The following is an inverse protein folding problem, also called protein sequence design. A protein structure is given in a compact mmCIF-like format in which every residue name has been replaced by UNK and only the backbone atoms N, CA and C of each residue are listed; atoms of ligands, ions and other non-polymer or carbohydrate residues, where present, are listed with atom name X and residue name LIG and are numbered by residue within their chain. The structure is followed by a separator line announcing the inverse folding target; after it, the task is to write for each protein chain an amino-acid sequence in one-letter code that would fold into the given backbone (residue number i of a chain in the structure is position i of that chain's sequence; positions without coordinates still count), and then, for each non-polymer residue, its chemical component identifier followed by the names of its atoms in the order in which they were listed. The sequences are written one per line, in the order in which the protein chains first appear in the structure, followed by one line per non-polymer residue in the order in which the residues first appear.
data_IF_715696066367
#
_entry.id   IF_715696066367
#
_cell.length_a   1.000
_cell.length_b   1.000
_cell.length_c   1.000
_cell.angle_alpha   90.00
_cell.angle_beta   90.00
_cell.angle_gamma   90.00
#
_symmetry.space_group_name_H-M   'P 1'
#
loop_
_entity.id
_entity.type
_entity.pdbx_description
1 polymer ?
#
# COMPACT_ATOMS: atom_id res chain seq x y z
N UNK A 1 -6.24 7.55 -12.78
CA UNK A 1 -6.67 6.23 -12.78
C UNK A 1 -8.24 5.92 -13.69
N UNK A 2 -8.89 5.39 -14.32
CA UNK A 2 -9.98 5.10 -14.81
C UNK A 2 -10.51 4.00 -13.65
N UNK A 3 -11.53 4.95 -12.83
CA UNK A 3 -12.35 4.17 -12.12
C UNK A 3 -13.88 3.47 -12.54
N UNK A 4 -13.49 1.95 -12.06
CA UNK A 4 -14.79 1.36 -13.10
C UNK A 4 -15.46 0.94 -12.28
N UNK A 5 -16.85 1.11 -12.56
CA UNK A 5 -18.13 0.38 -11.98
C UNK A 5 -18.30 -0.84 -11.66
N UNK A 6 -17.84 -0.96 -10.06
CA UNK A 6 -18.56 -2.33 -9.65
C UNK A 6 -19.65 -3.27 -10.67
N UNK A 7 -20.75 -2.74 -10.33
CA UNK A 7 -22.01 -3.81 -11.20
C UNK A 7 -21.23 -3.98 -12.76
N UNK A 8 -20.57 -3.37 -13.64
CA UNK A 8 -19.96 -3.68 -14.65
C UNK A 8 -18.94 -4.70 -14.80
N UNK A 9 -18.00 -4.21 -13.53
CA UNK A 9 -17.39 -5.33 -13.40
C UNK A 9 -17.82 -6.59 -13.11
N UNK A 10 -18.84 -7.11 -12.44
CA UNK A 10 -19.34 -8.36 -12.29
C UNK A 10 -19.77 -8.85 -13.09
N UNK A 11 -20.83 -8.14 -13.88
CA UNK A 11 -21.33 -8.27 -14.96
C UNK A 11 -19.94 -9.59 -16.13
N UNK A 12 -19.12 -8.66 -16.06
CA UNK A 12 -17.52 -9.23 -16.86
C UNK A 12 -17.55 -10.63 -16.03
N UNK A 13 -17.53 -10.49 -15.23
CA UNK A 13 -16.81 -11.72 -14.08
C UNK A 13 -17.73 -12.92 -14.34
N UNK A 14 -19.00 -12.45 -14.07
CA UNK A 14 -20.07 -13.47 -14.46
C UNK A 14 -20.26 -14.30 -16.04
N UNK A 15 -19.86 -13.37 -16.86
CA UNK A 15 -19.69 -13.73 -18.43
C UNK A 15 -18.76 -14.98 -18.67
N UNK A 16 -17.74 -13.72 -18.12
CA UNK A 16 -16.33 -14.86 -18.22
C UNK A 16 -16.24 -16.69 -17.87
N UNK A 17 -17.08 -16.33 -16.07
CA UNK A 17 -17.00 -17.38 -15.38
C UNK A 17 -18.20 -18.20 -14.86
N UNK A 18 -19.52 -18.02 -15.74
CA UNK A 18 -20.42 -18.79 -15.56
C UNK A 18 -21.25 -18.82 -13.91
N UNK A 19 -20.58 -17.89 -13.01
CA UNK A 19 -20.84 -18.01 -11.32
C UNK A 19 -21.69 -16.74 -11.24
N UNK A 20 -23.12 -17.04 -11.04
CA UNK A 20 -23.92 -16.20 -10.47
C UNK A 20 -24.06 -15.39 -9.56
N UNK A 21 -22.77 -14.35 -9.19
CA UNK A 21 -22.63 -13.53 -8.04
C UNK A 21 -24.01 -12.87 -7.91
N UNK A 22 -24.08 -12.29 -6.48
CA UNK A 22 -24.92 -10.94 -5.78
C UNK A 22 -24.12 -9.83 -5.53
N UNK A 23 -25.00 -8.71 -6.74
CA UNK A 23 -24.29 -7.68 -6.07
C UNK A 23 -24.64 -7.42 -4.77
N UNK A 24 -23.70 -6.87 -4.09
CA UNK A 24 -24.42 -6.23 -2.47
C UNK A 24 -24.51 -4.26 -2.30
N UNK A 25 -23.67 -3.65 -3.09
CA UNK A 25 -23.01 -2.20 -2.82
C UNK A 25 -21.67 -2.58 -3.15
N UNK A 26 -21.70 -1.03 -3.15
CA UNK A 26 -19.80 -0.46 -3.52
C UNK A 26 -19.37 -0.70 -2.05
N UNK A 27 -17.86 -0.65 -2.14
CA UNK A 27 -17.18 -0.69 -0.86
C UNK A 27 -17.02 0.76 -0.69
N UNK A 28 -17.23 1.27 0.87
CA UNK A 28 -16.90 2.20 1.03
C UNK A 28 -15.28 2.91 1.19
N UNK A 29 -15.04 4.42 0.50
CA UNK A 29 -13.56 4.18 0.05
C UNK A 29 -13.39 3.93 -0.87
N UNK A 30 -11.52 3.98 -1.06
CA UNK A 30 -10.93 3.42 -2.13
C UNK A 30 -11.26 4.06 -3.75
N UNK A 31 -9.96 4.51 -4.74
CA UNK A 31 -10.42 5.30 -5.59
C UNK A 31 -10.46 4.57 -6.92
N UNK A 32 -10.12 3.38 -6.82
CA UNK A 32 -10.23 2.55 -8.02
C UNK A 32 -11.64 1.57 -8.16
N UNK A 33 -12.41 1.65 -7.18
CA UNK A 33 -13.76 1.01 -7.16
C UNK A 33 -13.65 -0.50 -6.44
N UNK A 34 -14.24 -0.65 -6.00
CA UNK A 34 -14.73 -1.86 -5.08
C UNK A 34 -16.06 -1.89 -5.10
N UNK A 35 -16.21 -3.88 -5.11
CA UNK A 35 -17.93 -3.46 -4.91
C UNK A 35 -17.73 -4.70 -3.72
N UNK A 36 -19.10 -4.97 -3.10
CA UNK A 36 -19.41 -6.37 -2.21
C UNK A 36 -20.30 -7.07 -2.76
N UNK A 37 -20.02 -8.34 -2.92
CA UNK A 37 -20.35 -9.00 -4.01
C UNK A 37 -20.90 -10.59 -2.63
N UNK A 38 -21.22 -11.60 -3.40
CA UNK A 38 -22.38 -12.53 -2.84
C UNK A 38 -21.82 -13.89 -3.59
N UNK A 39 -21.18 -15.07 -3.08
CA UNK A 39 -21.01 -16.24 -3.55
C UNK A 39 -22.69 -17.10 -3.68
N UNK A 40 -22.70 -17.69 -4.47
CA UNK A 40 -23.86 -18.51 -4.54
C UNK A 40 -24.17 -19.68 -3.56
N UNK A 41 -22.87 -19.45 -2.60
CA UNK A 41 -23.08 -20.84 -1.14
C UNK A 41 -23.28 -19.72 0.03
N UNK A 42 -23.43 -18.38 -0.18
CA UNK A 42 -24.20 -16.95 0.36
C UNK A 42 -22.46 -16.53 1.32
N UNK A 43 -21.72 -16.91 0.92
CA UNK A 43 -20.49 -16.12 1.34
C UNK A 43 -20.34 -14.66 0.56
N UNK A 44 -19.92 -13.88 1.60
CA UNK A 44 -19.66 -12.13 1.40
C UNK A 44 -18.31 -12.17 0.76
N UNK A 45 -18.02 -11.75 -0.10
CA UNK A 45 -16.77 -11.43 -0.80
C UNK A 45 -16.58 -9.83 -1.18
N UNK A 46 -15.36 -9.58 -1.51
CA UNK A 46 -15.01 -7.93 -2.25
C UNK A 46 -14.70 -8.64 -3.73
N UNK A 47 -15.11 -7.40 -4.54
CA UNK A 47 -14.71 -7.66 -5.97
C UNK A 47 -13.74 -6.15 -6.21
N UNK A 48 -12.82 -6.26 -6.74
CA UNK A 48 -11.59 -5.69 -6.84
C UNK A 48 -11.31 -5.71 -8.45
N UNK A 49 -10.50 -5.17 -9.12
CA UNK A 49 -9.56 -5.10 -10.40
C UNK A 49 -8.28 -4.69 -10.55
N UNK A 50 -7.39 -5.21 -11.11
CA UNK A 50 -5.78 -4.37 -11.14
C UNK A 50 -6.05 -4.27 -12.63
N UNK A 51 -5.58 -3.37 -12.96
CA UNK A 51 -5.45 -2.47 -14.85
C UNK A 51 -4.30 -2.76 -14.94
N UNK A 52 -3.80 -3.03 -15.78
CA UNK A 52 -2.29 -3.29 -16.40
C UNK A 52 -1.57 -4.15 -15.97
N UNK A 53 -2.11 -4.77 -15.00
CA UNK A 53 -1.32 -6.04 -14.24
C UNK A 53 -1.64 -7.79 -15.01
N UNK A 54 -0.19 -8.21 -15.26
CA UNK A 54 -0.67 -9.53 -15.61
C UNK A 54 -1.39 -10.38 -14.95
N UNK A 55 -1.27 -11.72 -15.15
CA UNK A 55 -1.79 -12.65 -13.91
C UNK A 55 -0.35 -13.17 -13.71
N UNK A 56 0.86 -13.28 -14.13
CA UNK A 56 1.66 -13.81 -12.61
C UNK A 56 2.16 -12.95 -11.64
N UNK A 57 1.65 -11.31 -11.89
CA UNK A 57 2.02 -10.26 -10.81
C UNK A 57 0.83 -10.68 -9.84
N UNK A 58 -0.74 -10.99 -10.04
CA UNK A 58 -1.18 -11.42 -9.25
C UNK A 58 -1.21 -12.79 -8.68
N UNK A 59 -0.67 -13.48 -8.98
CA UNK A 59 -0.38 -15.31 -8.29
C UNK A 59 1.20 -14.72 -7.45
N UNK A 60 1.72 -14.10 -7.29
CA UNK A 60 2.81 -13.32 -6.86
C UNK A 60 2.46 -13.25 -5.25
N UNK A 61 1.03 -11.93 -5.62
CA UNK A 61 0.84 -11.41 -4.37
C UNK A 61 -0.11 -12.32 -4.18
N UNK A 62 -0.77 -13.14 -4.67
CA UNK A 62 -1.35 -14.28 -3.85
C UNK A 62 -0.60 -15.02 -2.81
N UNK A 63 0.36 -15.36 -3.10
CA UNK A 63 1.86 -16.77 -2.66
C UNK A 63 2.05 -15.56 -1.54
N UNK A 64 2.39 -14.17 -1.65
CA UNK A 64 2.75 -13.70 -0.56
C UNK A 64 1.67 -13.28 0.51
N UNK A 65 0.41 -13.06 -0.26
CA UNK A 65 -0.55 -13.34 0.88
C UNK A 65 -1.22 -14.64 1.62
N UNK A 66 -0.31 -15.37 0.96
CA UNK A 66 -0.49 -16.67 1.93
C UNK A 66 0.09 -17.17 3.27
N UNK A 67 1.82 -16.62 2.73
CA UNK A 67 2.93 -16.62 3.62
C UNK A 67 2.36 -15.48 4.71
N UNK A 68 1.62 -14.60 4.13
CA UNK A 68 1.38 -13.66 5.37
C UNK A 68 0.38 -14.26 6.26
N UNK A 69 -0.86 -14.57 6.01
CA UNK A 69 -1.72 -15.54 6.61
C UNK A 69 -1.24 -16.39 7.66
N UNK A 70 -0.55 -17.79 6.76
CA UNK A 70 0.54 -18.56 7.60
C UNK A 70 1.44 -17.73 8.90
N UNK A 71 1.73 -16.84 8.83
CA UNK A 71 2.25 -16.22 9.86
C UNK A 71 1.21 -15.30 10.85
N UNK A 72 0.39 -15.27 10.60
CA UNK A 72 -0.59 -15.13 11.28
C UNK A 72 -1.48 -13.30 11.21
N UNK A 73 -0.88 -12.91 9.91
CA UNK A 73 -1.38 -11.36 9.55
C UNK A 73 -2.77 -11.49 8.61
N UNK A 74 -3.71 -10.64 9.23
CA UNK A 74 -4.84 -10.83 8.83
C UNK A 74 -4.75 -10.31 7.33
N UNK A 75 -4.83 -10.97 6.33
CA UNK A 75 -4.73 -10.67 4.95
C UNK A 75 -5.60 -11.93 4.47
N UNK A 76 -6.32 -10.79 3.11
CA UNK A 76 -7.12 -11.40 2.11
C UNK A 76 -7.13 -13.03 1.69
N UNK A 77 -7.71 -14.00 1.43
CA UNK A 77 -7.41 -14.56 0.33
C UNK A 77 -8.05 -14.03 -1.39
N UNK A 78 -6.85 -14.48 -2.03
CA UNK A 78 -7.75 -14.12 -3.34
C UNK A 78 -8.69 -15.66 -3.62
N UNK A 79 -9.72 -15.41 -3.67
CA UNK A 79 -10.42 -16.49 -3.75
C UNK A 79 -10.98 -16.96 -5.41
N UNK A 80 -11.24 -16.06 -6.23
CA UNK A 80 -11.11 -16.06 -7.72
C UNK A 80 -10.30 -15.11 -8.53
N UNK A 81 -9.56 -15.21 -9.67
CA UNK A 81 -8.99 -14.57 -10.46
C UNK A 81 -8.92 -14.66 -11.98
N UNK A 82 -9.80 -13.40 -12.44
CA UNK A 82 -10.78 -13.74 -13.90
C UNK A 82 -9.34 -12.79 -15.03
N UNK A 83 -8.67 -13.22 -15.61
CA UNK A 83 -7.99 -12.26 -16.92
C UNK A 83 -9.21 -11.46 -17.43
N UNK A 84 -9.07 -10.43 -17.96
CA UNK A 84 -10.14 -9.48 -18.43
C UNK A 84 -9.21 -9.20 -19.41
N UNK A 85 -9.42 -8.41 -20.84
CA UNK A 85 -9.04 -7.83 -21.91
C UNK A 85 -7.95 -6.79 -21.35
N UNK A 86 -8.24 -6.30 -20.46
CA UNK A 86 -7.74 -4.83 -20.02
C UNK A 86 -7.25 -4.80 -18.80
N UNK A 87 -7.27 -5.47 -17.86
CA UNK A 87 -7.59 -5.99 -16.35
C UNK A 87 -7.35 -7.63 -15.55
N UNK A 88 -7.11 -6.99 -14.63
CA UNK A 88 -7.51 -8.79 -13.99
C UNK A 88 -8.59 -8.52 -13.35
N UNK A 89 -9.60 -9.26 -12.53
CA UNK A 89 -10.62 -8.93 -11.81
C UNK A 89 -10.41 -10.17 -10.76
N UNK A 90 -10.67 -9.58 -9.19
CA UNK A 90 -10.20 -10.12 -8.15
C UNK A 90 -11.59 -10.36 -7.33
N UNK A 91 -11.66 -11.80 -7.14
CA UNK A 91 -12.72 -12.06 -5.86
C UNK A 91 -12.15 -12.13 -4.91
N UNK A 92 -11.93 -11.34 -3.62
CA UNK A 92 -11.17 -11.40 -2.23
C UNK A 92 -12.09 -11.94 -0.94
N UNK A 93 -11.71 -12.81 -0.03
CA UNK A 93 -12.36 -12.82 0.83
C UNK A 93 -12.60 -11.19 1.53
N UNK A 94 -13.60 -11.33 2.41
CA UNK A 94 -14.35 -10.12 2.66
C UNK A 94 -13.86 -10.42 3.99
N UNK A 95 -12.62 -9.66 4.68
CA UNK A 95 -12.35 -9.57 5.94
C UNK A 95 -13.49 -9.34 6.93
N UNK A 96 -13.36 -8.83 8.41
CA UNK A 96 -14.37 -8.54 9.18
C UNK A 96 -13.36 -7.23 9.96
N UNK A 97 -14.71 -6.18 10.19
CA UNK A 97 -14.08 -4.89 10.85
C UNK A 97 -14.56 -3.79 9.65
N UNK A 98 -14.14 -2.40 10.05
CA UNK A 98 -14.36 -1.29 9.23
C UNK A 98 -13.26 -0.55 9.23
N UNK A 99 -12.70 0.04 7.76
CA UNK A 99 -11.27 1.46 8.02
C UNK A 99 -11.38 2.23 9.38
N UNK A 100 -10.70 2.79 10.22
CA UNK A 100 -10.58 3.65 11.40
C UNK A 100 -10.61 4.65 11.02
N UNK A 101 -11.78 5.33 11.34
CA UNK A 101 -12.35 6.66 11.35
C UNK A 101 -10.46 7.78 11.91
N UNK A 102 -9.96 7.03 12.62
CA UNK A 102 -8.41 8.09 13.25
C UNK A 102 -7.72 6.84 13.91
N UNK A 103 -6.60 7.55 13.41
CA UNK A 103 -5.47 6.98 14.05
C UNK A 103 -5.36 7.24 15.32
N UNK A 104 -5.01 6.31 16.09
CA UNK A 104 -4.72 6.14 17.79
C UNK A 104 -3.71 5.44 18.27
N UNK A 105 -3.31 5.72 19.58
CA UNK A 105 -1.90 5.00 19.80
C UNK A 105 -1.95 3.67 19.90
N UNK A 106 -3.43 3.21 20.22
CA UNK A 106 -3.48 1.44 20.38
C UNK A 106 -3.30 0.51 19.43
N UNK A 107 -3.91 1.64 18.25
CA UNK A 107 -3.94 0.76 16.41
C UNK A 107 -1.87 0.96 16.11
N UNK A 108 -1.85 2.04 16.68
CA UNK A 108 -0.33 2.01 15.85
C UNK A 108 0.65 0.92 16.48
N UNK A 109 0.65 0.67 17.83
CA UNK A 109 1.35 0.11 18.25
C UNK A 109 0.86 -1.85 17.76
N UNK A 110 -0.94 -2.11 17.44
CA UNK A 110 -1.10 -3.40 16.80
C UNK A 110 -0.20 -2.95 15.58
N UNK A 111 -0.26 -2.51 14.65
CA UNK A 111 0.46 -2.07 13.12
C UNK A 111 1.95 -2.09 13.68
N UNK A 112 2.64 -2.15 14.22
CA UNK A 112 3.92 -2.41 14.84
C UNK A 112 3.92 -3.44 14.75
N UNK A 113 2.84 -4.00 15.65
CA UNK A 113 3.03 -5.90 15.99
C UNK A 113 3.03 -6.49 14.57
N UNK A 114 1.88 -5.96 14.06
CA UNK A 114 1.73 -6.82 12.70
C UNK A 114 3.03 -6.72 11.53
N UNK A 115 3.25 -5.64 11.51
CA UNK A 115 4.81 -5.12 10.34
C UNK A 115 5.95 -6.13 11.12
N UNK A 116 6.45 -6.26 12.50
CA UNK A 116 6.85 -7.23 12.65
C UNK A 116 6.75 -8.68 11.90
N UNK A 117 5.49 -8.91 11.55
CA UNK A 117 5.43 -10.47 11.55
C UNK A 117 5.93 -10.41 9.61
N UNK A 118 6.26 -9.08 9.41
CA UNK A 118 6.43 -9.81 7.74
C UNK A 118 7.94 -9.93 7.59
N UNK A 119 8.54 -10.10 8.50
CA UNK A 119 10.23 -10.01 8.76
C UNK A 119 10.45 -11.77 8.42
N UNK A 120 11.17 -11.54 6.99
CA UNK A 120 11.41 -13.23 6.96
C UNK A 120 10.46 -14.10 6.04
N UNK A 121 9.62 -13.31 5.97
CA UNK A 121 8.59 -14.29 5.46
C UNK A 121 8.38 -14.58 3.59
N UNK A 122 9.43 -14.22 3.22
CA UNK A 122 9.76 -14.43 1.40
C UNK A 122 11.32 -15.07 1.74
N UNK A 123 11.60 -15.77 2.81
CA UNK A 123 12.91 -16.34 2.85
C UNK A 123 13.09 -17.03 1.63
N UNK A 124 14.09 -17.66 0.96
CA UNK A 124 13.72 -18.74 -0.65
C UNK A 124 12.83 -17.86 -1.70
N UNK A 125 12.51 -16.44 -1.49
CA UNK A 125 11.12 -16.13 -2.67
C UNK A 125 12.28 -15.70 -3.47
N UNK A 126 13.51 -15.80 -3.73
CA UNK A 126 14.58 -14.77 -5.15
C UNK A 126 13.70 -14.86 -6.42
N UNK A 127 12.13 -15.62 -6.64
CA UNK A 127 11.76 -15.47 -7.77
C UNK A 127 10.92 -14.13 -7.56
N UNK A 128 10.13 -14.03 -6.15
CA UNK A 128 9.53 -12.60 -6.14
C UNK A 128 10.20 -11.40 -6.59
N UNK A 129 9.40 -10.01 -7.06
CA UNK A 129 10.23 -8.70 -7.43
C UNK A 129 10.51 -8.21 -6.15
N UNK A 130 11.87 -7.90 -6.44
CA UNK A 130 12.11 -6.77 -4.58
C UNK A 130 11.32 -5.77 -5.01
N UNK A 131 11.14 -5.04 -4.29
CA UNK A 131 10.61 -3.69 -3.97
C UNK A 131 11.67 -2.48 -4.69
N UNK A 132 10.97 -1.50 -5.52
CA UNK A 132 11.63 -0.30 -5.86
C UNK A 132 11.26 1.45 -5.10
N UNK A 133 12.63 1.83 -5.04
CA UNK A 133 12.87 2.97 -4.56
C UNK A 133 12.38 4.08 -5.69
N UNK A 134 12.11 3.99 -6.99
CA UNK A 134 12.57 4.96 -7.87
C UNK A 134 12.67 6.21 -7.62
N UNK A 135 14.43 6.64 -7.07
CA UNK A 135 14.75 8.14 -6.70
C UNK A 135 15.44 8.23 -8.01
N UNK A 136 15.48 7.26 -9.28
CA UNK A 136 16.19 7.98 -10.52
C UNK A 136 15.56 8.21 -11.36
N UNK A 137 13.97 7.62 -11.56
CA UNK A 137 13.43 7.92 -12.22
C UNK A 137 11.94 7.64 -12.09
N UNK A 138 10.98 8.24 -13.08
CA UNK A 138 9.38 7.99 -12.35
C UNK A 138 8.83 6.63 -12.41
N UNK A 139 8.50 6.03 -11.63
CA UNK A 139 7.41 5.14 -11.49
C UNK A 139 6.43 4.43 -12.29
N UNK A 140 5.93 3.19 -12.11
CA UNK A 140 4.47 3.02 -13.04
C UNK A 140 2.83 3.53 -12.32
N UNK A 141 3.13 4.80 -12.53
CA UNK A 141 1.69 5.57 -12.57
C UNK A 141 1.69 6.30 -10.47
N UNK A 142 3.18 6.41 -10.02
CA UNK A 142 3.36 6.82 -8.79
C UNK A 142 4.49 6.66 -8.41
N UNK A 143 5.09 7.69 -7.86
CA UNK A 143 6.90 8.24 -7.57
C UNK A 143 6.85 8.75 -8.72
N UNK A 144 6.19 10.18 -9.23
CA UNK A 144 6.24 10.71 -10.55
C UNK A 144 7.45 11.99 -10.38
N UNK A 145 8.34 11.51 -10.94
CA UNK A 145 9.50 12.60 -10.94
C UNK A 145 9.17 14.38 -11.78
N UNK A 146 8.01 13.95 -12.63
CA UNK A 146 7.26 15.38 -13.18
C UNK A 146 6.32 16.17 -12.68
N UNK A 147 5.30 15.77 -11.92
CA UNK A 147 5.02 16.71 -11.37
C UNK A 147 5.97 17.42 -10.32
N UNK A 148 6.86 16.58 -9.32
CA UNK A 148 7.79 17.32 -8.43
C UNK A 148 8.87 18.57 -9.31
N UNK A 149 8.62 18.39 -10.23
CA UNK A 149 9.32 19.32 -11.13
C UNK A 149 9.20 20.58 -11.94
N UNK A 150 7.42 19.76 -11.89
CA UNK A 150 6.64 21.16 -12.41
C UNK A 150 6.40 22.34 -11.64
N UNK A 151 5.74 21.89 -10.53
CA UNK A 151 5.12 22.36 -9.29
C UNK A 151 5.78 23.38 -8.93
N UNK A 152 6.41 23.26 -8.16
CA UNK A 152 7.40 25.04 -7.30
C UNK A 152 9.06 24.62 -7.09
N UNK A 153 9.20 25.40 -6.58
CA UNK A 153 10.74 25.68 -6.25
C UNK A 153 10.89 24.96 -4.81
N UNK A 154 9.89 24.46 -4.45
CA UNK A 154 10.09 23.46 -2.92
C UNK A 154 10.24 22.39 -3.71
N UNK A 155 9.41 22.10 -4.59
CA UNK A 155 9.02 20.28 -4.54
C UNK A 155 9.98 20.36 -5.69
N UNK A 156 10.91 20.99 -6.51
CA UNK A 156 12.11 20.64 -7.40
C UNK A 156 13.36 20.54 -6.39
N UNK A 157 13.48 21.55 -5.42
CA UNK A 157 14.42 20.80 -4.26
C UNK A 157 14.40 19.80 -3.56
N UNK A 158 13.42 19.02 -3.44
CA UNK A 158 13.13 17.65 -3.25
C UNK A 158 13.34 16.84 -3.95
N UNK A 159 12.67 16.74 -5.20
CA UNK A 159 13.71 16.38 -6.45
C UNK A 159 14.62 15.74 -6.44
N UNK A 160 15.64 16.73 -6.34
CA UNK A 160 17.09 17.23 -6.39
C UNK A 160 17.89 16.09 -5.55
N UNK A 161 16.98 16.39 -4.36
CA UNK A 161 17.81 15.71 -2.93
C UNK A 161 17.40 13.99 -3.19
N UNK A 162 15.91 14.09 -4.09
CA UNK A 162 15.57 12.14 -3.83
C UNK A 162 16.24 11.84 -5.17
N UNK A 163 16.84 12.31 -5.93
CA UNK A 163 17.99 11.87 -7.18
C UNK A 163 19.56 12.08 -6.76
N UNK A 164 19.85 12.88 -5.81
CA UNK A 164 20.93 12.64 -5.41
C UNK A 164 21.23 11.30 -4.09
N UNK A 165 20.04 10.98 -3.40
CA UNK A 165 19.78 9.77 -2.85
C UNK A 165 19.86 8.70 -3.81
N UNK A 166 19.18 8.53 -4.60
CA UNK A 166 19.42 7.69 -5.52
C UNK A 166 20.50 7.09 -6.55
N UNK A 167 21.60 7.96 -6.84
CA UNK A 167 22.82 8.54 -7.51
C UNK A 167 23.58 7.35 -6.38
N UNK A 168 23.40 7.05 -5.30
CA UNK A 168 24.39 6.65 -4.05
C UNK A 168 23.88 5.37 -3.61
N UNK A 169 22.32 4.85 -4.05
CA UNK A 169 22.21 3.31 -3.43
C UNK A 169 21.35 2.71 -5.39
N UNK A 170 21.19 1.50 -4.98
CA UNK A 170 20.46 0.64 -5.84
C UNK A 170 19.21 1.31 -5.85
N UNK A 171 18.22 1.16 -6.59
CA UNK A 171 16.95 1.46 -6.92
C UNK A 171 15.79 0.29 -6.26
N UNK A 172 16.82 -0.73 -6.51
CA UNK A 172 16.18 -1.92 -5.67
C UNK A 172 16.26 -2.29 -4.33
N UNK A 173 15.36 -2.62 -3.34
CA UNK A 173 15.52 -2.95 -2.20
C UNK A 173 15.38 -4.69 -1.83
N UNK A 174 17.10 -5.16 -1.43
CA UNK A 174 17.14 -6.28 -1.23
C UNK A 174 16.51 -7.19 0.33
N UNK A 175 16.27 -8.28 0.30
CA UNK A 175 15.63 -8.29 1.34
C UNK A 175 14.84 -9.93 1.68
N UNK A 176 14.65 -10.39 2.66
CA UNK A 176 14.15 -11.56 2.81
C UNK A 176 12.68 -11.00 3.26
N UNK A 177 12.17 -10.04 3.60
CA UNK A 177 10.95 -9.65 4.08
C UNK A 177 10.00 -9.28 3.12
N UNK A 178 8.42 -9.53 3.53
CA UNK A 178 7.35 -9.04 2.74
C UNK A 178 7.14 -7.65 3.10
N UNK A 179 6.99 -6.58 2.06
CA UNK A 179 7.04 -5.34 1.97
C UNK A 179 5.11 -4.95 1.68
N UNK A 180 4.70 -4.35 2.51
CA UNK A 180 3.10 -4.09 2.23
C UNK A 180 3.15 -2.58 1.04
N UNK A 181 4.29 -1.98 1.08
CA UNK A 181 4.40 -0.68 0.00
C UNK A 181 3.58 0.45 0.56
N UNK A 182 2.38 -0.17 0.96
CA UNK A 182 1.26 1.52 1.16
C UNK A 182 0.76 0.77 2.77
N UNK A 183 1.61 0.77 3.89
CA UNK A 183 0.70 0.43 5.21
C UNK A 183 0.59 1.48 5.60
N UNK A 184 -0.85 2.05 5.61
CA UNK A 184 -1.37 2.89 6.64
C UNK A 184 -2.50 2.57 7.40
N UNK A 185 -3.44 3.64 8.07
CA UNK A 185 -4.23 3.12 8.60
C UNK A 185 -5.24 3.13 8.14
N UNK A 186 -5.43 3.78 6.86
CA UNK A 186 -6.53 3.62 5.78
C UNK A 186 -6.81 2.40 5.51
N UNK A 187 -5.39 1.39 5.30
CA UNK A 187 -5.43 0.30 4.62
C UNK A 187 -5.56 -0.59 5.81
N UNK A 188 -6.12 -0.48 7.00
CA UNK A 188 -6.37 -1.87 8.16
C UNK A 188 -8.28 -1.70 8.33
N UNK A 189 -8.08 -2.90 8.84
CA UNK A 189 -9.66 -2.93 9.28
C UNK A 189 -9.70 -3.68 11.00
N UNK A 190 -10.47 -2.56 11.52
CA UNK A 190 -10.68 -2.57 13.17
C UNK A 190 -12.01 -3.20 13.27
N UNK A 191 -11.93 -4.67 14.06
CA UNK A 191 -12.85 -4.76 15.09
C UNK A 191 -14.04 -3.89 16.09
N UNK A 192 -14.79 -4.01 16.35
CA UNK A 192 -15.91 -3.34 17.21
C UNK A 192 -15.27 -3.19 18.52
N UNK A 193 -14.20 -3.84 18.91
CA UNK A 193 -13.30 -4.10 20.21
C UNK A 193 -11.54 -3.35 20.35
N UNK A 194 -11.91 -2.65 18.86
CA UNK A 194 -10.70 -2.12 18.22
C UNK A 194 -9.32 -2.88 17.98
N UNK A 195 -9.62 -4.44 18.15
CA UNK A 195 -8.66 -5.69 17.61
C UNK A 195 -8.07 -5.10 15.56
N UNK A 196 -7.05 -5.06 15.51
CA UNK A 196 -6.58 -5.75 14.02
C UNK A 196 -7.31 -6.13 13.17
N UNK A 197 -8.35 -6.34 12.52
CA UNK A 197 -9.16 -7.84 11.89
C UNK A 197 -8.59 -7.90 10.37
N UNK A 198 -7.91 -6.82 9.76
CA UNK A 198 -7.41 -7.35 8.18
C UNK A 198 -6.60 -6.16 7.94
N UNK A 199 -5.62 -6.55 7.02
CA UNK A 199 -4.95 -5.43 6.02
C UNK A 199 -5.09 -5.88 4.66
N UNK A 200 -5.16 -4.58 3.99
CA UNK A 200 -6.05 -4.56 2.62
C UNK A 200 -5.43 -3.96 1.64
N UNK A 201 -5.38 -4.11 0.57
CA UNK A 201 -5.04 -3.25 -0.40
C UNK A 201 -3.68 -3.91 -0.41
N UNK A 202 -3.28 -4.90 -1.25
CA UNK A 202 -1.79 -5.59 -1.13
C UNK A 202 -1.35 -5.54 -2.21
N UNK A 203 -2.13 -4.45 -3.53
CA UNK A 203 -1.36 -4.31 -4.99
C UNK A 203 -0.13 -4.19 -5.34
N UNK A 204 0.54 -2.87 -4.25
CA UNK A 204 2.21 -2.63 -3.97
C UNK A 204 3.33 -3.95 -3.09
N UNK A 205 2.68 -4.91 -2.96
CA UNK A 205 3.40 -6.04 -2.15
C UNK A 205 4.64 -6.81 -2.54
N UNK A 206 5.40 -6.67 -2.12
CA UNK A 206 7.00 -7.13 -2.73
C UNK A 206 7.76 -7.76 -1.81
N UNK A 207 8.88 -8.22 -2.47
CA UNK A 207 10.15 -8.49 -1.49
C UNK A 207 10.82 -7.72 -1.37
N UNK A 208 11.37 -7.12 0.26
CA UNK A 208 12.60 -6.04 0.20
C UNK A 208 12.75 -6.26 1.89
N UNK A 209 12.58 -5.13 2.28
CA UNK A 209 12.79 -4.50 4.11
C UNK A 209 11.54 -4.26 4.47
N UNK A 210 10.64 -5.05 5.77
CA UNK A 210 9.67 -4.60 5.95
C UNK A 210 9.68 -3.35 6.91
N UNK A 211 10.63 -2.73 6.91
CA UNK A 211 11.26 -1.54 7.59
C UNK A 211 10.60 -0.47 6.78
N UNK A 212 10.64 -0.45 5.74
CA UNK A 212 10.17 0.66 4.68
C UNK A 212 8.97 0.75 5.25
N UNK A 213 7.75 -0.19 5.66
CA UNK A 213 6.34 -0.33 5.93
C UNK A 213 6.25 0.99 7.37
N UNK A 214 7.21 1.14 8.10
CA UNK A 214 7.26 2.29 9.29
C UNK A 214 7.36 3.50 8.94
N UNK A 215 8.41 3.72 7.42
CA UNK A 215 8.31 5.20 6.71
C UNK A 215 6.98 5.36 6.38
N UNK A 216 6.02 4.60 5.45
CA UNK A 216 4.98 4.98 5.02
C UNK A 216 3.89 4.77 5.78
N UNK A 217 4.12 4.38 7.11
CA UNK A 217 3.02 4.60 8.61
C UNK A 217 3.31 6.09 9.14
N UNK A 218 4.47 6.93 9.24
CA UNK A 218 5.15 7.72 9.83
C UNK A 218 4.02 8.68 9.09
N UNK A 219 4.19 8.91 7.28
CA UNK A 219 4.13 10.03 6.59
C UNK A 219 2.32 9.97 6.92
N UNK A 220 1.72 9.01 7.02
CA UNK A 220 0.52 8.57 7.16
C UNK A 220 -0.13 9.41 8.31
N UNK A 221 0.99 10.10 9.14
CA UNK A 221 -0.19 10.24 10.66
C UNK A 221 -0.50 11.95 10.19
N UNK A 222 -1.67 12.19 11.10
CA UNK A 222 -2.44 13.21 10.96
C UNK A 222 -1.35 14.44 11.41
N UNK A 223 -1.55 15.96 10.66
CA UNK A 223 -0.59 17.09 11.46
C UNK A 223 -1.09 17.55 12.62
N UNK A 224 -2.39 17.18 13.08
CA UNK A 224 -2.63 17.28 14.78
C UNK A 224 -2.34 16.11 15.44
N UNK A 225 -1.62 15.01 15.13
CA UNK A 225 -1.16 13.88 16.50
C UNK A 225 0.26 14.00 16.07
N UNK A 226 1.45 15.25 17.16
CA UNK A 226 2.78 15.30 16.97
C UNK A 226 3.34 13.71 18.11
N UNK A 227 2.22 13.68 18.94
CA UNK A 227 2.61 12.41 19.83
C UNK A 227 3.01 10.84 19.30
N UNK A 228 1.82 10.28 18.31
CA UNK A 228 2.27 9.51 17.27
C UNK A 228 2.95 9.65 16.28
N UNK A 229 3.78 10.72 15.78
CA UNK A 229 4.13 11.21 14.83
C UNK A 229 6.12 11.02 15.89
N UNK A 230 5.90 11.68 17.07
CA UNK A 230 7.10 11.01 18.01
C UNK A 230 6.73 9.29 18.29
N UNK A 231 6.29 8.97 18.70
CA UNK A 231 6.46 7.43 18.41
C UNK A 231 6.54 6.53 17.18
N UNK A 232 6.30 6.92 16.54
CA UNK A 232 6.58 6.29 15.43
C UNK A 232 8.26 6.56 14.53
N UNK A 233 8.51 7.93 14.71
CA UNK A 233 10.03 8.35 14.78
C UNK A 233 10.79 7.57 15.36
N UNK A 234 10.38 7.16 17.09
CA UNK A 234 11.31 6.62 18.04
C UNK A 234 11.27 4.95 17.50
N UNK A 235 10.14 4.87 17.55
CA UNK A 235 10.21 3.12 16.23
C UNK A 235 11.31 2.63 15.27
N UNK A 236 10.98 3.75 14.27
CA UNK A 236 12.00 4.31 13.09
C UNK A 236 13.75 3.99 13.58
N UNK A 237 13.84 4.99 14.59
CA UNK A 237 15.13 5.44 15.00
C UNK A 237 15.74 4.14 15.65
N UNK A 238 14.86 3.35 16.21
CA UNK A 238 15.50 1.94 17.22
C UNK A 238 15.66 1.03 15.91
N UNK A 239 15.41 1.05 14.70
CA UNK A 239 15.45 -0.20 14.07
C UNK A 239 16.13 0.36 12.79
N UNK A 240 16.42 1.44 12.28
CA UNK A 240 17.30 1.77 10.91
C UNK A 240 18.36 2.68 11.50
N UNK A 241 19.09 2.77 10.75
CA UNK A 241 20.37 3.83 11.34
C UNK A 241 20.19 4.99 9.86
N UNK A 242 20.31 5.96 10.26
CA UNK A 242 20.44 7.11 8.81
C UNK A 242 20.68 6.61 7.59
N UNK A 243 21.77 5.94 7.44
CA UNK A 243 22.15 5.22 6.17
C UNK A 243 20.66 4.25 5.96
N UNK A 244 20.50 3.40 6.28
CA UNK A 244 18.94 3.03 6.06
C UNK A 244 18.41 3.40 5.51
N UNK A 245 17.60 4.25 6.39
CA UNK A 245 16.80 5.11 6.38
C UNK A 245 16.41 6.36 5.38
N UNK A 246 17.74 6.70 4.74
CA UNK A 246 17.53 7.67 3.98
C UNK A 246 16.93 7.43 2.43
N UNK A 247 16.98 6.92 1.95
CA UNK A 247 16.61 6.28 0.69
C UNK A 247 15.25 5.61 0.94
N UNK A 248 15.03 5.06 1.39
CA UNK A 248 13.24 5.13 2.05
C UNK A 248 12.81 6.47 2.65
N UNK A 249 13.10 7.42 3.28
CA UNK A 249 12.35 8.50 3.54
C UNK A 249 12.74 9.32 2.00
N UNK A 250 13.75 8.84 1.34
CA UNK A 250 13.50 9.75 0.46
C UNK A 250 12.47 9.39 -0.75
N UNK A 251 12.32 7.81 -0.76
CA UNK A 251 11.29 7.27 -2.34
C UNK A 251 9.58 7.70 -1.30
N UNK A 252 9.01 7.96 0.04
CA UNK A 252 8.26 8.33 0.38
C UNK A 252 7.74 9.48 0.20
N UNK A 253 9.15 10.53 0.43
CA UNK A 253 8.71 11.71 0.38
C UNK A 253 8.52 12.44 -1.23
N UNK A 254 9.03 11.38 -2.37
CA UNK A 254 8.60 11.61 -3.77
C UNK A 254 7.69 10.77 -3.72
N UNK A 255 6.83 10.27 -3.30
CA UNK A 255 5.41 9.50 -3.24
C UNK A 255 4.43 10.41 -2.90
N UNK A 256 4.48 10.48 -1.69
CA UNK A 256 3.48 11.45 -0.61
C UNK A 256 3.29 12.42 -1.56
N UNK A 257 4.55 13.20 -1.95
CA UNK A 257 4.59 14.94 -2.58
C UNK A 257 3.95 14.35 -3.98
N UNK A 258 4.68 13.61 -4.88
CA UNK A 258 4.28 13.53 -6.29
C UNK A 258 2.21 12.93 -5.98
N UNK A 259 1.58 12.09 -5.18
CA UNK A 259 0.09 12.18 -4.78
C UNK A 259 -0.49 13.68 -4.68
N UNK A 260 0.54 13.93 -3.41
CA UNK A 260 -0.59 15.36 -3.37
C UNK A 260 -0.73 16.45 -4.22
N UNK A 261 0.54 16.41 -5.08
CA UNK A 261 0.44 17.57 -6.13
C UNK A 261 -0.48 17.28 -7.33
N UNK A 262 -0.76 15.99 -7.56
CA UNK A 262 -1.80 15.34 -8.48
C UNK A 262 -3.24 15.29 -8.34
N UNK A 263 -3.62 14.74 -6.43
CA UNK A 263 -4.89 14.97 -5.96
C UNK A 263 -5.68 15.79 -5.47
N UNK A 264 -4.93 16.49 -4.64
CA UNK A 264 -5.33 17.21 -3.41
C UNK A 264 -4.93 18.54 -3.41
N UNK A 265 -3.38 19.13 -3.42
CA UNK A 265 -3.40 21.10 -3.82
C UNK A 265 -2.26 21.38 -2.48
N UNK A 266 -1.77 22.91 -2.60
CA UNK A 266 -0.88 23.05 -1.83
C UNK A 266 -0.53 22.76 -0.68
N UNK A 267 -1.74 22.42 0.33
CA UNK A 267 -2.08 22.39 1.69
C UNK A 267 -1.25 21.07 1.98
N UNK A 268 -1.64 19.86 1.43
CA UNK A 268 -1.30 18.30 1.75
C UNK A 268 0.15 18.27 0.95
N UNK A 269 0.90 19.15 0.25
CA UNK A 269 1.73 19.43 -0.39
C UNK A 269 2.67 20.33 0.57
N UNK A 270 1.99 21.37 1.21
CA UNK A 270 2.92 21.50 2.32
C UNK A 270 3.44 20.67 3.29
N UNK A 271 2.11 20.47 3.77
CA UNK A 271 2.63 18.95 4.93
C UNK A 271 3.66 18.03 4.60
N UNK A 272 3.32 17.35 3.34
CA UNK A 272 4.28 16.49 3.16
C UNK A 272 6.07 16.93 3.11
N UNK A 273 5.92 17.87 2.28
CA UNK A 273 7.29 18.83 2.54
C UNK A 273 7.72 19.14 3.68
N UNK A 274 7.12 19.39 4.90
CA UNK A 274 6.95 19.53 6.17
C UNK A 274 7.98 18.78 6.72
N UNK A 275 6.87 17.14 6.77
CA UNK A 275 7.75 15.83 7.34
C UNK A 275 8.91 15.16 6.25
N UNK A 276 9.07 15.77 5.24
CA UNK A 276 10.22 15.29 4.35
C UNK A 276 11.46 15.93 4.56
N UNK A 277 11.05 17.44 5.06
CA UNK A 277 12.33 17.94 5.33
C UNK A 277 13.09 17.71 7.45
N UNK A 278 12.04 17.14 8.08
CA UNK A 278 12.63 16.60 8.91
C UNK A 278 13.41 15.51 9.25
N UNK A 279 14.25 14.65 7.88
CA UNK A 279 15.18 14.02 7.84
C UNK A 279 15.93 13.74 6.49
N UNK A 280 15.74 15.19 6.04
CA UNK A 280 16.90 15.42 4.96
C UNK A 280 18.46 15.81 4.88
#
# INVERSE_FOLDING_TARGET
MARIDPPSLLARVVDATGIPFEYLGPCPGGEVGAGYVRWPDGRDAVLTWAPGVDRTRVDDIAGMLAAARDAGVPAPAYELVVPLPEAVALVQQRLPGVVPERLELPLVERMLAVNRRFAGLLAGRADLPAMRLYLTGSGPGFCLHEPLASYDGRTRRLLAWVREVGASVPDGVDGDDLVHADFHYGNVLVGSDGTLTGVIDWDGASRGDHRFDLVTLRFAVPADRPDLAARLDAEIDARLTADELRPYWASMALRQVDWAIRHYGDELVTHNLTIADTRR
#
